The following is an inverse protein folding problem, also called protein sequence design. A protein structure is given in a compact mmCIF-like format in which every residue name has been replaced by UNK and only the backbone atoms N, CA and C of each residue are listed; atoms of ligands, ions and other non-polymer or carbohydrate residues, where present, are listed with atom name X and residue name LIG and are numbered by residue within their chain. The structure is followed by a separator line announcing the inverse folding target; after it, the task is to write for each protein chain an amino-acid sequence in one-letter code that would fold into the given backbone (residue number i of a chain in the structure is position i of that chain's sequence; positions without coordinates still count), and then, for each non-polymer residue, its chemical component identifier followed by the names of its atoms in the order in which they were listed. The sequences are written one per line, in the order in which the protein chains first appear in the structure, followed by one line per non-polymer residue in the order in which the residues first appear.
data_IF_125541653871
#
_entry.id   IF_125541653871
#
_cell.length_a   1.000
_cell.length_b   1.000
_cell.length_c   1.000
_cell.angle_alpha   90.00
_cell.angle_beta   90.00
_cell.angle_gamma   90.00
#
_symmetry.space_group_name_H-M   'P 1'
#
loop_
_entity.id
_entity.type
_entity.pdbx_description
1 polymer ?
#
# COMPACT_ATOMS: atom_id res chain seq x y z
N UNK A 1 5.59 -18.03 8.70
CA UNK A 1 5.60 -17.37 8.12
C UNK A 1 6.04 -16.05 8.75
N UNK A 2 6.85 -14.98 8.16
CA UNK A 2 7.00 -13.45 8.74
C UNK A 2 6.05 -12.93 8.20
N UNK A 3 5.75 -11.66 8.27
CA UNK A 3 4.76 -11.08 7.80
C UNK A 3 5.82 -9.45 8.14
N UNK A 4 6.27 -8.57 7.33
CA UNK A 4 7.08 -7.15 7.68
C UNK A 4 6.22 -6.39 6.85
N UNK A 5 5.29 -5.35 7.98
CA UNK A 5 4.65 -4.39 7.70
C UNK A 5 5.79 -3.29 7.44
N UNK A 6 5.61 -2.50 6.50
CA UNK A 6 6.92 -1.27 6.20
C UNK A 6 5.56 0.06 6.56
N UNK A 7 5.42 1.05 6.98
CA UNK A 7 4.39 1.66 7.47
C UNK A 7 4.88 3.27 6.99
N UNK A 8 4.18 3.72 6.12
CA UNK A 8 4.14 4.67 5.25
C UNK A 8 3.05 5.92 5.85
N UNK A 9 3.57 7.00 5.42
CA UNK A 9 3.35 8.22 5.52
C UNK A 9 1.60 8.63 5.53
N UNK A 10 0.90 8.76 6.21
CA UNK A 10 -0.37 8.75 5.43
C UNK A 10 -1.14 10.23 4.81
N UNK A 11 -1.89 10.06 3.86
CA UNK A 11 -2.36 11.07 2.92
C UNK A 11 -3.07 12.36 3.47
N UNK A 12 -2.67 13.51 3.88
CA UNK A 12 -3.02 14.29 4.30
C UNK A 12 -4.20 15.60 3.39
N UNK A 13 -5.41 15.83 3.32
CA UNK A 13 -5.51 17.24 2.64
C UNK A 13 -5.38 18.17 3.12
N UNK A 14 -4.08 19.27 2.30
CA UNK A 14 -4.00 20.53 2.13
C UNK A 14 -5.00 21.28 2.07
N UNK A 15 -4.93 22.17 3.03
CA UNK A 15 -5.29 23.56 2.63
C UNK A 15 -4.80 24.98 2.70
N UNK A 16 -3.37 24.58 2.88
CA UNK A 16 -2.27 25.45 2.70
C UNK A 16 -1.13 24.91 2.16
N UNK A 17 -0.05 26.07 1.62
CA UNK A 17 1.18 25.92 0.37
C UNK A 17 2.15 25.32 1.32
N UNK A 18 2.21 25.53 2.80
CA UNK A 18 3.00 25.10 3.95
C UNK A 18 3.12 23.92 3.80
N UNK A 19 1.67 22.98 4.42
CA UNK A 19 1.59 21.80 4.12
C UNK A 19 1.83 21.28 2.53
N UNK A 20 1.41 21.70 1.43
CA UNK A 20 1.92 21.02 0.10
C UNK A 20 3.32 20.31 0.13
N UNK A 21 4.37 20.95 0.32
CA UNK A 21 5.77 21.16 0.58
C UNK A 21 6.25 19.58 1.24
N UNK A 22 5.61 19.59 2.56
CA UNK A 22 5.67 18.44 3.33
C UNK A 22 4.87 17.40 3.14
N UNK A 23 3.31 17.38 2.43
CA UNK A 23 2.57 16.05 1.79
C UNK A 23 3.49 15.83 0.56
N UNK A 24 4.18 16.38 -0.22
CA UNK A 24 5.33 16.25 -1.44
C UNK A 24 6.65 15.22 -0.76
N UNK A 25 7.14 15.64 0.54
CA UNK A 25 8.02 14.68 1.11
C UNK A 25 7.42 13.50 1.86
N UNK A 26 6.41 13.93 2.23
CA UNK A 26 5.88 12.25 2.90
C UNK A 26 5.34 11.16 2.02
N UNK A 27 4.81 12.19 0.25
CA UNK A 27 4.20 11.23 -0.40
C UNK A 27 5.78 10.55 -1.63
N UNK A 28 7.46 11.05 -1.32
CA UNK A 28 8.33 10.76 -1.64
C UNK A 28 9.02 9.90 -1.08
N UNK A 29 9.06 9.35 0.54
CA UNK A 29 9.16 8.67 1.53
C UNK A 29 8.29 7.29 1.07
N UNK A 30 6.62 7.80 1.22
CA UNK A 30 5.85 6.60 1.12
C UNK A 30 5.86 5.80 -0.54
N UNK A 31 6.21 6.74 -1.15
CA UNK A 31 6.48 6.05 -2.41
C UNK A 31 7.80 5.28 -2.46
N UNK A 32 8.85 5.38 -2.04
CA UNK A 32 10.07 4.65 -1.53
C UNK A 32 9.83 3.43 -1.05
N UNK A 33 9.06 3.67 -0.14
CA UNK A 33 8.29 2.14 0.71
C UNK A 33 7.76 0.92 -0.21
N UNK A 34 6.96 1.98 -1.13
CA UNK A 34 5.58 0.73 -2.02
C UNK A 34 6.66 0.66 -2.71
N UNK A 35 7.47 1.16 -3.06
CA UNK A 35 8.88 0.55 -4.75
C UNK A 35 9.06 -1.02 -4.10
N UNK A 36 9.52 -0.66 -3.04
CA UNK A 36 10.03 -2.26 -2.34
C UNK A 36 9.07 -3.25 -1.79
N UNK A 37 8.38 -2.82 -1.81
CA UNK A 37 7.04 -3.76 -1.27
C UNK A 37 6.60 -4.56 -1.93
N UNK A 38 6.44 -6.14 -1.20
CA UNK A 38 5.68 -7.21 -2.03
C UNK A 38 4.46 -7.09 -2.31
N UNK A 39 3.79 -6.98 -1.61
CA UNK A 39 2.64 -6.02 -1.31
C UNK A 39 1.61 -5.16 -0.77
N UNK A 40 0.84 -4.08 -1.34
CA UNK A 40 0.44 -3.29 -0.75
C UNK A 40 -0.88 -3.34 -0.23
N UNK A 41 -1.35 -2.51 0.68
CA UNK A 41 -2.56 -2.48 1.37
C UNK A 41 -3.15 -0.96 0.99
N UNK A 42 -3.74 -0.82 0.45
CA UNK A 42 -4.25 0.58 0.43
C UNK A 42 -5.71 1.13 1.24
N UNK A 43 -5.30 1.19 2.20
CA UNK A 43 -6.34 2.15 3.78
C UNK A 43 -7.18 2.76 2.94
N UNK A 44 -8.49 2.48 3.04
CA UNK A 44 -9.48 3.41 2.73
C UNK A 44 -10.48 4.03 3.96
N UNK A 45 -10.70 5.39 4.80
CA UNK A 45 -11.70 5.57 5.72
C UNK A 45 -13.41 5.70 4.61
N UNK A 46 -13.53 4.20 4.83
CA UNK A 46 -15.20 4.22 4.76
C UNK A 46 -16.62 4.86 4.92
N UNK A 47 -15.93 5.55 6.16
CA UNK A 47 -16.81 7.04 6.42
C UNK A 47 -16.77 8.22 6.08
N UNK A 48 -15.21 8.52 5.34
CA UNK A 48 -15.17 9.84 4.13
C UNK A 48 -16.00 9.55 2.74
N UNK A 49 -16.56 10.82 2.85
CA UNK A 49 -16.63 11.03 0.96
C UNK A 49 -15.22 10.97 -0.07
N UNK A 50 -15.59 10.30 -0.87
CA UNK A 50 -14.46 10.28 -1.59
C UNK A 50 -14.95 12.07 -2.42
N UNK A 51 -13.17 12.47 -2.78
CA UNK A 51 -13.57 13.65 -3.52
C UNK A 51 -12.32 13.60 -4.63
N UNK A 52 -11.89 14.35 -5.42
CA UNK A 52 -11.37 14.75 -6.41
C UNK A 52 -9.62 14.20 -6.40
N UNK A 53 -9.20 15.27 -4.93
CA UNK A 53 -7.72 14.82 -4.08
C UNK A 53 -7.68 13.38 -3.65
N UNK A 54 -8.79 12.87 -3.05
CA UNK A 54 -8.53 11.82 -2.59
C UNK A 54 -8.49 10.29 -3.66
N UNK A 55 -9.58 10.67 -5.11
CA UNK A 55 -9.48 9.77 -5.89
C UNK A 55 -8.12 9.89 -6.69
N UNK A 56 -7.32 10.83 -6.84
CA UNK A 56 -5.90 11.29 -7.71
C UNK A 56 -4.73 10.49 -6.61
N UNK A 57 -5.19 10.66 -5.54
CA UNK A 57 -3.86 10.11 -4.31
C UNK A 57 -3.92 8.18 -4.38
N UNK A 58 -5.69 8.25 -4.55
CA UNK A 58 -5.42 6.55 -4.44
C UNK A 58 -5.07 5.74 -5.72
N UNK A 59 -5.44 6.48 -6.40
CA UNK A 59 -5.12 5.96 -8.07
C UNK A 59 -3.63 6.38 -8.16
N UNK A 60 -2.66 7.37 -8.04
CA UNK A 60 -1.56 7.17 -7.66
C UNK A 60 -0.59 5.92 -6.77
N UNK A 61 -1.42 5.81 -6.13
CA UNK A 61 -0.96 4.63 -5.14
C UNK A 61 -0.90 3.49 -5.38
N UNK A 62 -1.99 3.21 -6.18
CA UNK A 62 -2.39 1.90 -6.73
C UNK A 62 -1.51 1.72 -8.09
N UNK A 63 -1.30 2.63 -8.60
CA UNK A 63 -0.38 2.43 -10.09
C UNK A 63 0.89 2.14 -9.45
N UNK A 64 1.47 3.19 -8.63
CA UNK A 64 2.93 2.57 -8.03
C UNK A 64 2.96 1.22 -6.99
N UNK A 65 2.19 0.68 -6.40
CA UNK A 65 1.24 -0.28 -6.22
C UNK A 65 1.95 -1.86 -7.49
N UNK A 66 0.79 -1.70 -8.29
CA UNK A 66 1.13 -2.66 -9.44
C UNK A 66 2.79 -2.29 -10.23
N UNK A 67 3.59 -1.52 -10.04
CA UNK A 67 5.05 -1.18 -10.64
C UNK A 67 5.63 -1.61 -9.43
N UNK A 68 5.61 -1.90 -7.91
CA UNK A 68 6.09 -1.78 -6.96
C UNK A 68 7.39 -3.44 -7.52
N UNK A 69 8.49 -3.41 -7.34
CA UNK A 69 9.57 -4.59 -7.93
C UNK A 69 9.56 -5.39 -6.61
N UNK A 70 9.06 -5.09 -5.12
CA UNK A 70 9.22 -6.42 -4.90
C UNK A 70 10.11 -6.15 -3.94
N UNK A 71 10.51 -7.03 -3.07
CA UNK A 71 11.77 -7.57 -2.12
C UNK A 71 13.63 -8.00 -3.29
N UNK A 72 13.94 -7.45 -3.34
CA UNK A 72 15.05 -7.69 -4.35
C UNK A 72 16.23 -8.67 -3.15
N UNK A 73 15.48 -9.86 -3.46
CA UNK A 73 17.29 -10.91 -2.65
C UNK A 73 18.60 -11.01 -3.01
N UNK A 74 19.27 -10.08 -2.90
CA UNK A 74 20.49 -10.45 -3.44
C UNK A 74 21.11 -11.46 -2.87
N UNK A 75 21.27 -12.30 -3.66
CA UNK A 75 22.01 -13.65 -4.11
C UNK A 75 23.91 -13.34 -3.81
N UNK A 76 24.29 -13.24 -2.71
CA UNK A 76 26.20 -13.19 -2.65
C UNK A 76 26.58 -14.59 -3.52
N UNK A 77 26.83 -13.94 -4.75
CA UNK A 77 27.57 -14.73 -5.66
C UNK A 77 28.95 -15.22 -4.97
N UNK A 78 29.45 -16.59 -4.54
CA UNK A 78 30.25 -16.80 -4.34
C UNK A 78 31.21 -16.87 -5.93
N UNK A 79 32.38 -16.32 -5.32
CA UNK A 79 33.23 -15.37 -5.87
C UNK A 79 33.72 -16.64 -7.38
N UNK A 80 33.60 -16.47 -8.70
CA UNK A 80 33.64 -17.25 -9.50
C UNK A 80 33.31 -16.57 -10.96
N UNK A 81 34.42 -16.60 -11.32
CA UNK A 81 34.73 -16.03 -12.42
C UNK A 81 33.89 -15.82 -13.53
N UNK A 82 33.08 -14.96 -14.01
CA UNK A 82 32.58 -14.34 -15.43
C UNK A 82 31.68 -13.38 -15.24
N UNK A 83 31.86 -11.74 -16.01
CA UNK A 83 31.42 -10.90 -16.73
C UNK A 83 30.12 -11.60 -17.23
N UNK A 84 29.25 -11.66 -16.90
CA UNK A 84 27.95 -11.03 -17.72
C UNK A 84 26.80 -11.53 -16.71
N UNK A 85 25.43 -10.45 -16.87
CA UNK A 85 24.16 -11.40 -16.44
C UNK A 85 23.93 -11.25 -15.36
N UNK A 86 22.98 -9.68 -14.75
CA UNK A 86 22.71 -9.64 -13.94
C UNK A 86 21.19 -10.10 -14.18
N UNK A 87 20.74 -11.39 -13.68
CA UNK A 87 19.34 -11.64 -14.00
C UNK A 87 18.49 -11.88 -12.75
N UNK A 88 17.49 -10.82 -12.75
CA UNK A 88 16.15 -10.61 -11.76
C UNK A 88 16.12 -11.98 -11.86
N UNK A 89 16.46 -13.12 -11.02
CA UNK A 89 15.16 -14.42 -10.69
C UNK A 89 14.57 -14.28 -9.27
N UNK A 90 13.32 -14.28 -10.28
CA UNK A 90 12.10 -13.70 -9.21
C UNK A 90 11.66 -15.30 -8.35
N UNK A 91 11.72 -15.31 -7.86
CA UNK A 91 12.09 -16.21 -6.18
C UNK A 91 11.29 -17.71 -6.08
N UNK A 92 10.80 -17.91 -7.29
CA UNK A 92 10.28 -19.43 -7.40
C UNK A 92 10.74 -20.21 -8.65
N UNK A 93 10.56 -21.59 -8.95
CA UNK A 93 11.37 -22.47 -9.64
C UNK A 93 9.92 -23.14 -10.42
N UNK A 94 8.79 -22.54 -9.98
CA UNK A 94 7.43 -23.06 -10.60
C UNK A 94 6.14 -21.80 -11.19
N UNK A 95 7.33 -20.62 -10.84
CA UNK A 95 5.90 -19.66 -11.67
C UNK A 95 5.88 -19.80 -13.22
N UNK A 96 4.54 -20.15 -13.39
CA UNK A 96 4.15 -19.70 -14.89
C UNK A 96 4.04 -18.73 -15.01
N UNK A 97 5.35 -18.14 -16.06
CA UNK A 97 5.59 -16.86 -16.30
C UNK A 97 3.86 -16.17 -16.79
N UNK A 98 2.88 -16.76 -17.09
CA UNK A 98 1.43 -16.20 -18.10
C UNK A 98 0.81 -15.64 -16.04
N UNK A 99 1.10 -15.64 -15.22
CA UNK A 99 0.19 -15.51 -13.88
C UNK A 99 0.18 -14.03 -13.45
N UNK A 100 -0.15 -12.89 -14.06
CA UNK A 100 0.19 -11.75 -13.18
C UNK A 100 -0.22 -12.30 -11.97
N UNK A 101 0.97 -11.63 -10.63
CA UNK A 101 0.88 -11.43 -9.34
C UNK A 101 -0.37 -10.91 -8.84
N UNK A 102 -1.63 -10.88 -7.84
CA UNK A 102 -1.96 -9.57 -7.37
C UNK A 102 -1.09 -8.66 -6.32
N UNK A 103 -0.63 -7.31 -6.94
CA UNK A 103 0.27 -6.16 -6.20
C UNK A 103 -0.55 -5.39 -5.09
N UNK A 104 -1.57 -5.20 -5.33
CA UNK A 104 -2.20 -4.52 -3.66
C UNK A 104 -3.69 -5.10 -3.89
N UNK A 105 -4.41 -4.79 -2.30
CA UNK A 105 -5.45 -4.88 -1.85
C UNK A 105 -6.23 -3.34 -1.58
N UNK A 106 -7.13 -3.24 -1.74
CA UNK A 106 -8.38 -2.45 -0.89
C UNK A 106 -8.47 -2.70 -0.34
N UNK A 107 -8.71 -1.78 1.33
CA UNK A 107 -9.16 -2.05 2.72
C UNK A 107 -9.77 -0.96 3.07
N UNK A 108 -11.62 -1.20 2.75
CA UNK A 108 -12.37 -0.35 3.37
C UNK A 108 -12.50 -0.26 5.08
N UNK A 109 -11.82 0.53 5.70
CA UNK A 109 -11.82 0.80 7.04
C UNK A 109 -12.64 1.54 7.83
N UNK A 110 -13.15 1.33 9.37
CA UNK A 110 -14.32 1.79 9.46
C UNK A 110 -15.93 1.79 9.26
N UNK A 111 -16.09 0.61 8.96
CA UNK A 111 -17.25 0.05 8.14
C UNK A 111 -18.77 0.73 9.14
N UNK A 112 -18.04 0.50 10.59
CA UNK A 112 -18.88 0.54 11.34
C UNK A 112 -19.84 1.82 11.63
N UNK A 113 -19.52 3.14 11.21
CA UNK A 113 -19.64 4.35 11.06
C UNK A 113 -19.97 4.55 9.85
N UNK A 114 -20.31 3.69 8.79
CA UNK A 114 -20.90 3.91 7.82
C UNK A 114 -22.89 3.70 7.71
N UNK A 115 -22.96 4.89 7.39
CA UNK A 115 -24.61 4.65 7.79
C UNK A 115 -25.40 6.07 6.30
N UNK A 116 -26.15 5.05 5.82
CA UNK A 116 -26.69 4.30 5.50
C UNK A 116 -25.09 3.38 4.68
N UNK A 117 -25.90 1.72 4.74
CA UNK A 117 -24.94 0.55 4.36
C UNK A 117 -24.89 0.68 3.18
N UNK A 118 -25.70 1.21 2.22
CA UNK A 118 -25.85 1.58 0.70
C UNK A 118 -24.21 2.35 -0.09
N UNK A 119 -24.38 3.34 1.12
CA UNK A 119 -22.94 4.42 0.37
C UNK A 119 -21.52 3.60 0.86
N UNK A 120 -21.24 2.42 1.70
CA UNK A 120 -20.31 1.59 1.70
C UNK A 120 -19.80 0.78 0.29
N UNK A 121 -21.34 0.35 -0.05
CA UNK A 121 -21.12 -0.75 -1.55
C UNK A 121 -20.88 0.27 -2.65
N UNK A 122 -21.42 2.08 -3.04
CA UNK A 122 -20.72 2.76 -3.67
C UNK A 122 -19.47 2.76 -4.15
N UNK A 123 -19.06 3.20 -2.41
CA UNK A 123 -17.65 3.05 -2.56
C UNK A 123 -16.88 2.55 -3.06
N UNK A 124 -17.01 1.35 -2.57
CA UNK A 124 -16.33 -0.27 -2.71
C UNK A 124 -16.67 -0.22 -4.52
N UNK A 125 -17.36 -0.12 -5.19
CA UNK A 125 -18.13 -0.54 -6.37
C UNK A 125 -16.84 1.01 -7.20
N UNK A 126 -17.06 2.62 -6.47
CA UNK A 126 -16.24 2.99 -7.11
C UNK A 126 -14.63 2.96 -7.10
N UNK A 127 -13.33 2.46 -6.40
CA UNK A 127 -12.86 2.04 -5.82
C UNK A 127 -12.41 0.74 -6.39
N UNK A 128 -13.37 -0.31 -6.81
CA UNK A 128 -12.72 -1.48 -7.34
C UNK A 128 -12.71 -0.97 -9.25
N UNK A 129 -13.60 -0.12 -9.45
CA UNK A 129 -12.98 0.25 -11.09
C UNK A 129 -12.25 1.29 -10.90
N UNK A 130 -11.69 2.30 -10.36
CA UNK A 130 -10.30 2.55 -9.90
C UNK A 130 -9.32 1.53 -9.62
N UNK A 131 -9.75 0.74 -8.77
CA UNK A 131 -8.17 -0.11 -9.14
C UNK A 131 -8.06 -1.31 -10.76
N UNK A 132 -9.13 -1.40 -11.08
CA UNK A 132 -9.54 -2.45 -12.32
C UNK A 132 -8.64 -1.45 -12.82
N UNK A 133 -9.07 -0.49 -13.42
CA UNK A 133 -8.33 0.60 -13.92
C UNK A 133 -6.62 0.90 -13.87
N UNK A 134 -6.75 1.06 -12.72
CA UNK A 134 -5.07 0.33 -12.52
C UNK A 134 -4.59 -0.49 -12.77
N UNK A 135 -4.82 -1.90 -13.08
CA UNK A 135 -4.55 -3.01 -13.24
C UNK A 135 -4.30 -3.16 -14.91
N UNK A 136 -5.50 -2.79 -15.62
CA UNK A 136 -5.28 -2.62 -17.44
C UNK A 136 -4.32 -1.57 -17.41
N UNK A 137 -4.66 -0.33 -17.17
CA UNK A 137 -3.48 0.25 -17.40
C UNK A 137 -2.19 0.77 -16.91
N UNK A 138 -1.90 -0.35 -15.95
CA UNK A 138 -0.67 -0.13 -15.15
C UNK A 138 0.20 -0.73 -16.25
N UNK A 139 -0.06 -1.54 -17.24
CA UNK A 139 0.49 -2.67 -17.87
C UNK A 139 1.23 -2.14 -19.41
N UNK A 140 0.54 -0.73 -19.47
CA UNK A 140 1.15 0.38 -20.95
C UNK A 140 0.79 1.72 -20.20
N UNK A 141 1.69 2.56 -20.58
CA UNK A 141 1.33 3.87 -20.48
C UNK A 141 0.50 4.36 -20.97
N UNK A 142 -0.90 5.41 -20.27
CA UNK A 142 -1.83 5.74 -21.25
C UNK A 142 -1.70 6.38 -21.99
N UNK A 143 -2.28 6.47 -22.98
CA UNK A 143 -2.12 7.10 -24.55
C UNK A 143 -4.00 7.99 -24.18
N UNK A 144 -4.24 9.08 -23.42
CA UNK A 144 -5.41 10.04 -23.19
C UNK A 144 -6.69 9.45 -22.56
N UNK A 145 -7.05 9.81 -21.81
CA UNK A 145 -8.39 9.96 -20.91
C UNK A 145 -10.16 9.68 -22.28
N UNK A 146 -9.35 10.00 -23.25
CA UNK A 146 -11.17 10.42 -23.66
C UNK A 146 -10.93 9.22 -24.66
N UNK A 147 -10.27 8.57 -25.67
CA UNK A 147 -10.44 7.50 -26.43
C UNK A 147 -10.73 6.16 -25.52
N UNK A 148 -10.76 6.32 -24.34
CA UNK A 148 -10.29 4.89 -23.47
C UNK A 148 -12.05 4.57 -23.21
N UNK A 149 -12.80 5.38 -22.88
CA UNK A 149 -14.14 5.28 -22.72
C UNK A 149 -15.14 4.81 -23.92
N UNK A 150 -14.62 5.38 -24.26
CA UNK A 150 -14.94 4.41 -25.85
C UNK A 150 -14.99 3.20 -25.90
N UNK A 151 -13.57 2.30 -25.79
CA UNK A 151 -13.33 1.20 -25.70
C UNK A 151 -14.32 0.54 -25.11
N UNK A 152 -13.85 0.75 -23.86
CA UNK A 152 -15.21 0.02 -22.52
C UNK A 152 -16.63 -0.14 -23.60
N UNK A 153 -17.07 0.53 -23.68
CA UNK A 153 -18.61 0.09 -24.65
C UNK A 153 -18.55 -0.42 -25.61
N UNK A 154 -17.76 -1.27 -26.18
CA UNK A 154 -18.20 -2.65 -26.99
C UNK A 154 -17.33 -3.70 -26.60
N UNK A 155 -17.05 -3.79 -25.55
CA UNK A 155 -16.62 -4.93 -25.58
C UNK A 155 -18.10 -6.75 -24.89
N UNK A 156 -17.15 -7.59 -25.15
CA UNK A 156 -18.58 -8.98 -25.38
C UNK A 156 -18.04 -9.61 -23.31
N UNK A 157 -19.16 -10.40 -23.20
CA UNK A 157 -19.86 -10.77 -22.19
C UNK A 157 -18.52 -11.89 -21.82
N UNK A 158 -17.69 -12.44 -22.67
CA UNK A 158 -16.71 -13.55 -22.33
C UNK A 158 -15.16 -12.50 -21.94
N UNK A 159 -15.41 -11.43 -22.48
CA UNK A 159 -14.06 -10.81 -21.98
C UNK A 159 -15.04 -9.88 -20.52
N UNK A 160 -15.93 -9.43 -20.51
CA UNK A 160 -15.85 -9.09 -19.38
C UNK A 160 -16.09 -10.07 -17.81
N UNK A 161 -16.18 -11.31 -18.11
CA UNK A 161 -16.19 -12.18 -17.29
C UNK A 161 -14.28 -12.82 -17.25
N UNK A 162 -13.77 -12.13 -17.95
CA UNK A 162 -12.20 -12.31 -17.84
C UNK A 162 -11.46 -11.26 -17.23
N UNK A 163 -11.85 -10.01 -16.91
CA UNK A 163 -12.11 -9.17 -16.52
C UNK A 163 -12.29 -9.26 -15.00
N UNK A 164 -13.83 -9.79 -14.63
CA UNK A 164 -14.34 -10.10 -13.19
C UNK A 164 -12.39 -10.77 -12.78
N UNK A 165 -11.91 -11.30 -13.21
CA UNK A 165 -10.32 -12.14 -12.20
C UNK A 165 -9.61 -10.94 -12.04
N UNK A 166 -9.32 -9.57 -12.76
CA UNK A 166 -8.43 -8.51 -12.35
C UNK A 166 -9.20 -7.36 -11.47
N UNK A 167 -10.11 -7.78 -10.60
CA UNK A 167 -10.25 -6.77 -10.00
C UNK A 167 -9.47 -7.13 -8.17
N UNK A 168 -9.04 -5.90 -8.08
CA UNK A 168 -8.16 -6.17 -6.72
C UNK A 168 -8.95 -6.12 -5.68
N UNK A 169 -8.63 -6.83 -4.85
CA UNK A 169 -9.29 -7.76 -3.71
C UNK A 169 -9.88 -6.29 -2.70
N UNK A 170 -11.15 -6.38 -2.36
CA UNK A 170 -11.68 -5.51 -1.38
C UNK A 170 -11.56 -6.13 -0.03
N UNK A 171 -11.57 -5.25 0.76
CA UNK A 171 -12.14 -6.09 2.34
C UNK A 171 -12.92 -4.79 2.48
N UNK A 172 -13.58 -5.45 3.84
CA UNK A 172 -14.42 -4.35 4.66
C UNK A 172 -14.26 -4.57 5.95
N UNK A 173 -14.01 -3.97 6.79
CA UNK A 173 -12.76 -3.39 8.38
C UNK A 173 -13.57 -2.76 9.41
N UNK A 174 -13.32 -3.08 10.86
CA UNK A 174 -13.03 -2.36 11.42
C UNK A 174 -12.20 -2.70 12.73
N UNK A 175 -11.06 -2.02 12.07
CA UNK A 175 -10.07 -1.72 12.75
C UNK A 175 -10.13 -2.05 14.38
N UNK A 176 -10.75 -1.34 15.04
CA UNK A 176 -11.12 -0.96 16.37
C UNK A 176 -11.92 -1.96 17.18
N UNK A 177 -12.81 -2.39 16.25
CA UNK A 177 -13.79 -3.84 16.78
C UNK A 177 -12.86 -5.22 16.64
N UNK A 178 -12.05 -5.10 15.94
CA UNK A 178 -11.11 -6.40 15.19
C UNK A 178 -12.22 -6.81 14.52
N UNK A 179 -12.78 -6.27 13.34
CA UNK A 179 -14.16 -6.88 12.48
C UNK A 179 -13.29 -7.08 11.56
N UNK A 180 -13.09 -7.66 10.35
CA UNK A 180 -12.82 -8.63 9.39
C UNK A 180 -11.04 -8.23 9.15
N UNK A 181 -10.19 -7.94 9.89
CA UNK A 181 -9.24 -8.01 10.31
C UNK A 181 -8.46 -8.92 9.65
N UNK A 182 -8.88 -10.52 10.04
CA UNK A 182 -8.53 -11.67 10.02
C UNK A 182 -8.41 -12.24 8.39
N UNK A 183 -9.49 -11.20 7.90
CA UNK A 183 -9.79 -12.07 6.07
C UNK A 183 -8.43 -11.06 5.57
N UNK A 184 -7.63 -10.28 5.94
CA UNK A 184 -6.79 -9.55 5.51
C UNK A 184 -5.18 -10.28 6.17
N UNK A 185 -5.59 -11.15 6.96
CA UNK A 185 -3.98 -11.42 7.56
C UNK A 185 -3.76 -12.90 6.57
N UNK A 186 -5.26 -13.55 6.56
CA UNK A 186 -5.10 -14.84 5.44
C UNK A 186 -4.61 -14.67 4.42
N UNK A 187 -5.69 -13.78 3.99
CA UNK A 187 -5.37 -12.84 2.38
C UNK A 187 -3.35 -12.92 2.43
N UNK A 188 -2.99 -12.47 2.79
CA UNK A 188 -1.63 -12.13 3.34
C UNK A 188 -0.67 -13.20 3.10
N UNK A 189 -1.10 -14.55 4.37
CA UNK A 189 -0.46 -15.85 4.40
C UNK A 189 -0.45 -16.53 3.02
N UNK A 190 -1.67 -16.16 1.87
CA UNK A 190 -1.59 -17.04 1.15
C UNK A 190 -0.81 -16.41 -0.28
N UNK A 191 -0.66 -14.97 0.30
CA UNK A 191 0.57 -14.44 -0.81
C UNK A 191 2.22 -14.98 -0.83
N UNK A 192 2.57 -15.33 0.99
CA UNK A 192 3.46 -14.91 1.22
C UNK A 192 4.80 -16.27 0.23
N UNK A 193 5.46 -15.39 0.20
CA UNK A 193 6.86 -15.78 -0.62
C UNK A 193 7.41 -16.46 -0.06
N UNK A 194 8.27 -18.09 -0.09
CA UNK A 194 9.19 -18.62 0.60
C UNK A 194 10.58 -17.46 0.29
N UNK A 195 11.18 -17.63 1.61
CA UNK A 195 12.04 -16.97 1.49
C UNK A 195 13.40 -17.66 2.59
N UNK A 196 14.67 -17.46 2.34
CA UNK A 196 15.86 -18.24 3.18
C UNK A 196 16.00 -17.77 4.03
N UNK A 197 15.60 -15.89 4.39
CA UNK A 197 16.19 -15.03 4.99
C UNK A 197 14.96 -14.68 6.33
N UNK A 198 15.39 -14.67 7.42
CA UNK A 198 14.18 -13.73 8.62
C UNK A 198 14.89 -12.66 8.39
N UNK A 199 14.18 -11.40 7.73
CA UNK A 199 14.54 -10.24 8.30
C UNK A 199 14.40 -9.48 9.74
N UNK A 200 13.89 -10.36 10.33
CA UNK A 200 14.09 -9.99 12.02
C UNK A 200 13.82 -11.27 13.21
N UNK A 201 14.64 -11.08 14.15
CA UNK A 201 14.54 -12.24 14.91
C UNK A 201 13.41 -12.25 15.59
N UNK A 202 13.30 -13.70 15.81
CA UNK A 202 11.68 -14.20 15.99
C UNK A 202 11.24 -13.65 17.29
N UNK A 203 11.61 -12.48 17.99
CA UNK A 203 11.35 -11.89 19.41
C UNK A 203 11.51 -10.28 19.25
N UNK A 204 11.87 -9.71 18.04
CA UNK A 204 12.00 -8.68 17.39
C UNK A 204 10.62 -8.52 16.84
N UNK A 205 9.85 -7.28 17.06
CA UNK A 205 8.62 -6.91 16.69
C UNK A 205 8.90 -5.68 15.46
N UNK A 206 9.98 -4.71 15.92
CA UNK A 206 10.18 -3.78 15.06
C UNK A 206 11.63 -3.56 14.85
N UNK A 207 12.03 -3.10 13.57
CA UNK A 207 13.48 -2.57 13.37
C UNK A 207 14.43 -1.35 14.03
N UNK A 208 13.04 -0.58 14.85
CA UNK A 208 13.29 0.59 15.42
C UNK A 208 14.48 0.34 16.36
N UNK A 209 15.18 1.49 16.71
CA UNK A 209 15.94 1.11 17.92
C UNK A 209 15.03 1.60 19.11
N UNK A 210 15.57 1.30 20.73
CA UNK A 210 15.23 2.18 21.68
C UNK A 210 14.99 3.69 21.95
N UNK A 211 15.97 4.42 20.89
CA UNK A 211 15.73 5.54 21.09
C UNK A 211 14.10 5.85 20.14
N UNK A 212 14.17 5.54 18.94
CA UNK A 212 12.74 5.98 17.81
C UNK A 212 11.81 5.69 18.62
N UNK A 213 11.66 4.29 19.59
CA UNK A 213 10.24 3.75 19.96
C UNK A 213 10.43 4.87 21.39
N UNK A 214 11.61 5.20 21.87
CA UNK A 214 10.77 6.32 22.63
C UNK A 214 10.38 7.60 22.54
N UNK A 215 10.77 7.73 21.09
CA UNK A 215 10.48 9.20 19.95
C UNK A 215 9.03 9.13 19.85
N UNK A 216 8.55 8.03 19.46
CA UNK A 216 7.15 7.64 18.68
C UNK A 216 6.07 7.91 20.00
N UNK A 217 6.65 7.20 21.26
CA UNK A 217 5.93 7.46 22.05
C UNK A 217 5.66 8.81 22.72
N UNK A 218 6.76 9.58 22.44
CA UNK A 218 6.69 11.35 23.05
C UNK A 218 5.75 11.64 22.21
N UNK A 219 6.05 11.79 21.02
CA UNK A 219 5.36 12.22 19.82
C UNK A 219 3.79 12.05 19.91
N UNK A 220 3.65 10.53 20.55
CA UNK A 220 2.04 10.17 20.38
C UNK A 220 1.33 10.94 21.35
N UNK A 221 2.21 11.11 22.77
CA UNK A 221 1.58 11.83 24.15
C UNK A 221 1.70 13.37 23.41
N UNK A 222 2.47 13.71 22.45
CA UNK A 222 2.26 15.10 22.08
C UNK A 222 1.18 15.55 21.71
N UNK A 223 1.29 14.86 20.54
CA UNK A 223 -0.12 14.68 19.46
C UNK A 223 -1.42 14.48 20.36
N UNK A 224 -1.38 13.81 21.02
CA UNK A 224 -2.97 13.68 22.21
C UNK A 224 -3.09 14.98 22.66
N UNK A 225 -1.67 15.43 23.42
CA UNK A 225 -2.12 16.43 24.59
C UNK A 225 -2.44 17.76 23.50
N UNK A 226 -1.94 18.08 22.53
CA UNK A 226 -1.71 19.43 21.67
C UNK A 226 -3.06 19.14 20.61
N UNK A 227 -4.16 19.29 21.69
CA UNK A 227 -5.75 19.61 20.59
C UNK A 227 -5.85 20.91 19.20
N UNK A 228 -4.69 21.13 18.73
CA UNK A 228 -5.14 21.95 17.58
C UNK A 228 -3.24 22.30 17.17
N UNK A 229 -3.68 22.26 15.97
CA UNK A 229 -2.57 22.20 14.65
C UNK A 229 -1.34 22.65 15.30
N UNK A 230 -0.92 21.12 16.06
CA UNK A 230 1.07 20.96 15.69
C UNK A 230 1.25 20.60 14.28
N UNK A 231 1.94 22.21 13.90
CA UNK A 231 2.62 21.87 12.85
C UNK A 231 3.30 20.11 12.94
N UNK A 232 3.20 19.36 11.64
CA UNK A 232 4.12 18.44 11.75
C UNK A 232 5.70 18.50 11.41
N UNK A 233 5.71 19.76 11.97
CA UNK A 233 7.44 20.40 12.56
C UNK A 233 7.66 20.51 13.84
N UNK A 234 6.98 19.40 14.56
CA UNK A 234 7.84 19.17 16.58
C UNK A 234 9.30 18.41 16.22
N UNK A 235 9.90 19.42 16.56
CA UNK A 235 11.30 18.84 16.66
C UNK A 235 11.08 18.47 18.56
N UNK A 236 11.47 17.28 18.20
CA UNK A 236 11.76 16.42 19.56
C UNK A 236 13.22 16.29 19.72
N UNK A 237 14.08 16.13 20.73
CA UNK A 237 15.27 16.47 20.79
C UNK A 237 15.23 15.32 22.22
N UNK A 238 16.00 13.97 22.42
CA UNK A 238 15.97 13.33 23.71
C UNK A 238 17.41 13.81 24.52
N UNK A 239 17.54 14.73 25.58
CA UNK A 239 18.78 15.13 26.20
C UNK A 239 19.64 14.27 26.89
N UNK A 240 19.01 13.10 27.05
CA UNK A 240 19.80 11.90 27.48
C UNK A 240 18.71 10.21 27.76
N UNK A 241 19.64 9.63 27.26
CA UNK A 241 19.34 8.31 26.80
C UNK A 241 20.82 7.11 27.97
N UNK A 242 19.91 6.80 29.25
CA UNK A 242 21.15 5.26 29.79
C UNK A 242 20.31 4.16 29.44
N UNK A 243 21.22 3.51 28.82
CA UNK A 243 20.84 1.90 28.35
C UNK A 243 20.98 1.17 29.85
#
# INVERSE_FOLDING_TARGET
TQIVFVDTPGFLRTTSAKQEGLMRELMVTAASEIDDADYTIVLVDAARNMDDDLREALTTLMLRAIHARGRVEMQTLEEGEEENQFTLKHAHPQDDEDVPREKFAIVLNKVDLVNPKKKMLTLATELGVIGDNCVKYGREPPSSHEEELAKFASLSREELFAIEKQFPPVFFISALEDDGVQDILNHLLRLATPSEEWTLEADQVTQMSPVERIEEVIREKLYRSLHREVPHQIEQMNRTYRT
#
